data_IF_832658134859
#
_entry.id   IF_832658134859
#
_cell.length_a   1.000
_cell.length_b   1.000
_cell.length_c   1.000
_cell.angle_alpha   90.00
_cell.angle_beta   90.00
_cell.angle_gamma   90.00
#
_symmetry.space_group_name_H-M   'P 1'
#
loop_
_entity.id
_entity.type
_entity.pdbx_description
1 polymer ?
#
# COMPACT_ATOMS: atom_id res chain seq x y z
N UNK A 1 3.36 0.25 -17.88
CA UNK A 1 3.54 -1.06 -17.20
C UNK A 1 4.68 -2.21 -17.63
N UNK A 2 5.06 -2.42 -16.91
CA UNK A 2 6.82 -3.62 -17.02
C UNK A 2 5.95 -4.81 -17.14
N UNK A 3 5.16 -4.61 -18.44
CA UNK A 3 5.12 -5.84 -18.17
C UNK A 3 6.00 -6.97 -18.72
N UNK A 4 6.96 -6.69 -18.96
CA UNK A 4 7.84 -7.90 -19.21
C UNK A 4 8.88 -8.11 -17.51
N UNK A 5 8.23 -7.58 -16.69
CA UNK A 5 8.88 -8.07 -15.29
C UNK A 5 8.16 -9.43 -14.98
N UNK A 6 9.14 -10.43 -14.29
CA UNK A 6 8.38 -11.95 -14.25
C UNK A 6 7.35 -11.91 -12.97
N UNK A 7 6.99 -10.29 -12.20
CA UNK A 7 6.33 -10.64 -11.02
C UNK A 7 5.42 -10.21 -11.28
N UNK A 8 4.78 -10.11 -12.57
CA UNK A 8 2.84 -9.80 -13.05
C UNK A 8 2.61 -11.16 -13.78
N UNK A 9 1.90 -12.09 -13.32
CA UNK A 9 0.88 -13.18 -13.65
C UNK A 9 -0.38 -12.80 -14.62
N UNK A 10 -1.57 -11.68 -14.03
CA UNK A 10 -2.33 -11.80 -14.33
C UNK A 10 -2.60 -10.17 -14.32
N UNK A 11 -2.74 -9.43 -15.58
CA UNK A 11 -3.15 -7.85 -15.22
C UNK A 11 -4.26 -7.70 -16.24
N UNK A 12 -5.45 -6.95 -15.95
CA UNK A 12 -5.65 -6.17 -17.08
C UNK A 12 -5.41 -5.17 -17.65
N UNK A 13 -5.27 -4.73 -18.89
CA UNK A 13 -4.84 -3.81 -19.50
C UNK A 13 -5.72 -2.77 -19.88
N UNK A 14 -5.38 -1.11 -19.66
CA UNK A 14 -6.21 -0.31 -19.92
C UNK A 14 -5.55 0.61 -20.76
N UNK A 15 -6.28 1.52 -21.74
CA UNK A 15 -5.97 2.02 -22.54
C UNK A 15 -6.42 3.35 -22.87
N UNK A 16 -5.98 4.44 -22.15
CA UNK A 16 -6.08 6.07 -21.91
C UNK A 16 -4.68 6.44 -21.81
N UNK A 17 -5.25 7.83 -21.80
CA UNK A 17 -6.40 8.51 -22.39
C UNK A 17 -7.31 8.75 -23.64
N UNK A 18 -8.44 8.88 -23.95
CA UNK A 18 -8.48 9.93 -25.15
C UNK A 18 -8.78 8.56 -25.90
N UNK A 19 -8.86 7.39 -26.14
CA UNK A 19 -9.40 6.33 -26.37
C UNK A 19 -10.24 5.71 -25.95
N UNK A 20 -10.81 5.59 -24.50
CA UNK A 20 -12.23 5.11 -24.37
C UNK A 20 -11.86 3.89 -23.34
N UNK A 21 -10.90 3.48 -23.28
CA UNK A 21 -10.59 2.33 -22.75
C UNK A 21 -9.88 2.17 -21.72
N UNK A 22 -9.75 3.66 -20.73
CA UNK A 22 -9.20 3.75 -19.73
C UNK A 22 -10.14 3.08 -18.66
N UNK A 23 -9.19 3.15 -17.13
CA UNK A 23 -9.59 3.17 -15.62
C UNK A 23 -10.37 4.50 -15.30
N UNK A 24 -11.30 3.83 -14.00
CA UNK A 24 -11.52 5.69 -13.27
C UNK A 24 -10.64 5.58 -12.14
N UNK A 25 -9.37 5.04 -12.04
CA UNK A 25 -9.19 4.92 -10.54
C UNK A 25 -8.79 6.38 -10.03
N UNK A 26 -8.53 7.35 -11.01
CA UNK A 26 -8.55 8.47 -10.69
C UNK A 26 -9.40 9.73 -9.77
N UNK A 27 -10.47 9.03 -10.43
CA UNK A 27 -12.23 9.15 -9.79
C UNK A 27 -11.91 9.20 -8.16
N UNK A 28 -11.25 7.89 -7.90
CA UNK A 28 -10.98 8.15 -6.33
C UNK A 28 -10.43 8.81 -5.48
N UNK A 29 -9.56 9.62 -5.73
CA UNK A 29 -9.00 10.57 -5.56
C UNK A 29 -8.78 12.23 -5.72
N UNK A 30 -10.26 12.56 -6.39
CA UNK A 30 -10.76 13.69 -6.53
C UNK A 30 -11.79 13.79 -5.90
N UNK A 31 -11.81 14.75 -5.18
CA UNK A 31 -12.59 15.85 -3.96
C UNK A 31 -13.63 16.13 -5.64
N UNK A 32 -15.02 15.06 -5.27
CA UNK A 32 -15.76 15.40 -3.78
C UNK A 32 -15.88 13.72 -3.45
N UNK A 33 -15.17 13.08 -4.39
CA UNK A 33 -15.53 11.57 -4.71
C UNK A 33 -14.64 10.56 -3.64
N UNK A 34 -13.30 11.12 -3.10
CA UNK A 34 -12.13 10.60 -1.91
C UNK A 34 -12.76 9.08 -1.70
N UNK A 35 -13.12 8.28 -2.68
CA UNK A 35 -14.33 6.89 -2.31
C UNK A 35 -13.41 5.93 -1.75
N UNK A 36 -12.00 6.19 -1.58
CA UNK A 36 -11.52 4.82 -0.74
C UNK A 36 -10.31 5.64 0.02
N UNK A 37 -10.13 5.46 0.95
CA UNK A 37 -9.88 5.63 1.97
C UNK A 37 -8.62 4.13 3.04
N UNK A 38 -7.49 4.58 3.46
CA UNK A 38 -6.72 3.63 4.10
C UNK A 38 -7.28 3.88 5.76
N UNK A 39 -7.83 2.79 6.14
CA UNK A 39 -8.09 2.16 7.57
C UNK A 39 -6.73 2.30 8.54
N UNK A 40 -6.82 3.02 9.81
CA UNK A 40 -5.70 3.03 10.76
C UNK A 40 -5.35 1.81 11.12
N UNK A 41 -6.39 0.80 11.10
CA UNK A 41 -5.93 -0.67 11.24
C UNK A 41 -4.62 -0.93 10.39
N UNK A 42 -5.17 -1.10 8.76
CA UNK A 42 -4.09 -1.24 7.55
C UNK A 42 -3.22 -0.46 8.03
N UNK A 43 -2.56 1.01 8.19
CA UNK A 43 -1.61 0.98 8.66
C UNK A 43 -0.67 0.66 9.93
N UNK A 44 -1.80 0.83 10.83
CA UNK A 44 -0.92 -0.28 11.94
C UNK A 44 -0.22 -1.14 11.68
N UNK A 45 -1.26 -2.59 10.90
CA UNK A 45 -0.41 -3.56 10.21
C UNK A 45 0.95 -3.68 9.65
N UNK A 46 1.44 -2.67 9.43
CA UNK A 46 2.44 -2.44 8.44
C UNK A 46 3.69 -2.36 9.83
N UNK A 47 4.82 -3.16 9.28
CA UNK A 47 5.75 -3.46 10.45
C UNK A 47 6.65 -2.13 10.75
N UNK A 48 7.59 -2.06 12.08
CA UNK A 48 8.56 -1.08 11.57
C UNK A 48 10.01 -1.63 10.94
N UNK A 49 11.18 -0.65 10.13
CA UNK A 49 11.68 -0.91 9.79
C UNK A 49 12.72 -2.57 10.05
N UNK A 50 12.83 -2.78 11.16
CA UNK A 50 13.15 -4.00 11.88
C UNK A 50 12.51 -5.00 12.18
N UNK A 51 11.02 -4.82 11.29
CA UNK A 51 10.52 -6.02 11.15
C UNK A 51 9.48 -6.82 12.43
N UNK A 52 9.64 -5.67 13.01
CA UNK A 52 8.75 -5.99 14.57
C UNK A 52 7.34 -5.07 14.42
N UNK A 53 6.70 -5.69 14.94
CA UNK A 53 5.01 -4.63 15.00
C UNK A 53 5.17 -3.92 16.00
N UNK A 54 4.65 -2.88 15.60
CA UNK A 54 4.54 -1.62 16.48
C UNK A 54 3.89 -1.65 17.80
N UNK A 55 4.00 -2.99 18.32
CA UNK A 55 3.69 -3.20 19.88
C UNK A 55 4.82 -3.32 20.38
N UNK A 56 5.74 -4.03 19.54
CA UNK A 56 6.85 -4.74 19.93
C UNK A 56 8.41 -3.68 19.59
N UNK A 57 8.19 -2.93 18.71
CA UNK A 57 9.05 -2.48 17.99
C UNK A 57 9.77 -1.38 18.37
N UNK A 58 11.07 -1.04 19.41
CA UNK A 58 11.51 -0.10 19.81
C UNK A 58 11.91 1.30 18.63
N UNK A 59 11.51 1.26 17.37
CA UNK A 59 11.64 2.06 16.49
C UNK A 59 10.16 3.16 15.84
N UNK A 60 9.23 2.23 16.78
CA UNK A 60 7.67 3.02 16.54
C UNK A 60 7.83 4.30 17.36
N UNK A 61 7.48 5.44 16.80
CA UNK A 61 7.44 6.84 17.16
C UNK A 61 5.81 7.20 17.68
N UNK A 62 5.06 6.90 17.44
CA UNK A 62 3.95 7.02 17.57
C UNK A 62 2.93 6.52 18.51
N UNK A 63 1.88 6.61 19.10
CA UNK A 63 1.11 6.52 19.93
C UNK A 63 0.31 5.06 19.53
N UNK A 64 0.34 4.21 20.75
CA UNK A 64 -0.82 3.11 20.47
C UNK A 64 -2.15 3.23 20.68
N UNK A 65 -2.25 4.58 21.74
CA UNK A 65 -3.70 4.93 21.16
C UNK A 65 -4.35 5.75 20.16
N UNK A 66 -4.80 4.78 19.36
CA UNK A 66 -5.44 5.26 18.37
C UNK A 66 -6.24 6.66 18.36
N UNK A 67 -7.26 7.04 19.51
CA UNK A 67 -7.69 8.40 19.85
C UNK A 67 -6.60 9.53 20.00
N UNK A 68 -5.19 9.07 19.90
CA UNK A 68 -4.05 10.57 19.78
C UNK A 68 -4.08 10.66 18.40
N UNK A 69 -4.30 9.92 17.69
CA UNK A 69 -4.22 10.73 16.00
C UNK A 69 -5.63 10.66 15.40
N UNK A 70 -5.92 12.08 15.08
CA UNK A 70 -6.83 12.61 14.98
C UNK A 70 -6.39 13.51 13.10
N UNK A 71 -7.71 14.11 12.86
CA UNK A 71 -7.68 15.08 11.63
C UNK A 71 -7.12 16.21 11.72
N UNK A 72 -7.28 17.09 12.67
CA UNK A 72 -6.77 17.84 13.14
C UNK A 72 -5.49 17.81 13.60
N UNK A 73 -5.40 16.71 14.59
CA UNK A 73 -3.37 16.57 15.25
C UNK A 73 -2.92 15.09 15.01
N UNK A 74 -2.96 14.99 13.60
CA UNK A 74 -2.33 13.63 12.86
C UNK A 74 -0.99 13.44 13.94
N UNK A 75 -0.90 12.09 14.90
CA UNK A 75 0.42 11.67 15.21
C UNK A 75 1.47 11.20 14.40
N UNK A 76 1.91 12.15 13.61
CA UNK A 76 3.52 12.04 12.68
C UNK A 76 4.16 10.88 13.07
N UNK A 77 4.66 10.36 14.37
CA UNK A 77 5.22 9.73 14.90
C UNK A 77 5.09 7.96 14.17
N UNK A 78 3.60 7.90 14.04
CA UNK A 78 2.85 6.81 13.72
C UNK A 78 3.38 6.41 12.03
N UNK A 79 4.20 7.15 11.28
CA UNK A 79 4.34 7.00 9.84
C UNK A 79 5.67 6.82 9.69
N UNK A 80 6.51 6.99 10.87
CA UNK A 80 7.93 6.87 11.18
C UNK A 80 8.36 5.58 11.10
N UNK A 81 9.67 5.43 10.49
CA UNK A 81 10.75 3.92 10.66
C UNK A 81 9.49 2.68 10.57
N UNK A 82 8.53 2.87 8.90
CA UNK A 82 7.68 1.84 8.69
C UNK A 82 8.21 0.98 7.96
N UNK A 83 7.72 -0.22 7.79
CA UNK A 83 7.97 -0.70 6.31
C UNK A 83 7.47 0.43 4.76
N UNK A 84 8.54 -0.14 3.73
CA UNK A 84 8.64 0.87 3.27
C UNK A 84 7.04 0.86 1.82
N UNK A 85 6.38 -0.25 1.92
CA UNK A 85 5.32 -0.81 1.06
C UNK A 85 4.24 0.12 2.55
N UNK A 86 4.47 0.64 3.15
CA UNK A 86 3.02 0.98 4.17
C UNK A 86 3.28 2.98 2.88
N UNK A 87 4.29 3.27 2.71
CA UNK A 87 4.35 4.95 2.09
C UNK A 87 4.10 4.39 0.71
N UNK A 88 4.34 3.47 -0.10
CA UNK A 88 3.75 2.91 -1.42
C UNK A 88 2.24 2.51 -1.76
N UNK A 89 1.60 1.99 -0.63
CA UNK A 89 0.30 1.73 -0.03
C UNK A 89 -0.46 3.06 0.04
N UNK A 90 0.09 3.70 0.53
CA UNK A 90 -0.77 4.63 1.24
C UNK A 90 -0.13 6.06 1.28
N UNK A 91 -1.38 6.86 1.16
CA UNK A 91 -0.35 8.41 1.06
C UNK A 91 -0.97 9.19 2.05
N UNK A 92 0.15 9.24 3.07
CA UNK A 92 0.38 10.00 4.23
C UNK A 92 0.10 11.26 4.35
N UNK A 93 -0.23 11.94 5.52
CA UNK A 93 -0.01 13.48 6.09
C UNK A 93 1.57 13.97 6.12
N UNK A 94 2.03 15.16 5.03
CA UNK A 94 3.40 15.56 5.07
C UNK A 94 3.56 14.57 3.83
N UNK A 95 3.13 13.67 3.23
CA UNK A 95 3.72 13.57 2.00
C UNK A 95 3.33 14.48 0.41
N UNK A 96 4.58 14.10 -0.48
CA UNK A 96 4.68 15.51 -1.57
C UNK A 96 4.10 14.25 -2.98
N UNK A 97 3.24 15.03 -3.35
CA UNK A 97 2.76 14.27 -4.37
C UNK A 97 1.78 15.48 -5.87
N UNK A 98 2.22 15.16 -6.80
CA UNK A 98 2.26 15.95 -8.11
C UNK A 98 2.64 17.40 -7.74
N UNK A 99 3.67 17.99 -7.13
CA UNK A 99 4.05 18.94 -6.61
C UNK A 99 3.52 19.67 -5.60
N UNK A 100 2.63 19.24 -4.76
CA UNK A 100 1.54 19.59 -3.78
C UNK A 100 1.89 18.80 -2.23
N UNK A 101 2.03 19.29 -1.41
CA UNK A 101 1.67 18.48 0.22
C UNK A 101 0.85 17.92 0.39
N UNK A 102 0.35 16.86 0.70
CA UNK A 102 -0.72 16.36 1.17
C UNK A 102 -0.93 16.18 2.64
N UNK A 103 -1.97 17.33 2.56
CA UNK A 103 -2.46 18.19 4.27
C UNK A 103 -3.31 17.47 5.52
N UNK A 104 -3.94 15.94 4.39
CA UNK A 104 -5.14 15.54 5.11
C UNK A 104 -6.38 16.26 5.53
N UNK A 105 -6.60 17.46 3.98
CA UNK A 105 -7.60 17.84 4.13
C UNK A 105 -9.05 17.61 3.54
N UNK A 106 -8.56 16.51 3.67
CA UNK A 106 -10.25 15.32 3.21
C UNK A 106 -11.26 15.16 4.30
N UNK A 107 -12.48 15.54 3.90
CA UNK A 107 -13.43 15.43 4.29
C UNK A 107 -13.61 13.93 5.24
N UNK A 108 -13.05 13.18 4.78
CA UNK A 108 -12.95 11.61 5.31
C UNK A 108 -12.89 11.18 6.83
N UNK A 109 -12.85 9.95 7.21
CA UNK A 109 -13.05 10.23 8.88
C UNK A 109 -11.56 9.20 9.08
N UNK A 110 -10.65 8.89 7.92
CA UNK A 110 -9.46 8.49 8.07
C UNK A 110 -8.99 9.15 7.76
N UNK A 111 -6.92 9.07 8.30
CA UNK A 111 -6.27 10.39 8.35
C UNK A 111 -5.27 9.65 7.34
N UNK A 112 -5.55 9.23 6.19
CA UNK A 112 -4.73 8.64 5.43
C UNK A 112 -5.43 7.60 3.80
N UNK A 113 -5.28 8.67 2.77
CA UNK A 113 -5.58 8.05 1.16
C UNK A 113 -4.82 6.60 0.86
N UNK A 114 -5.56 5.70 -0.31
CA UNK A 114 -5.29 4.69 -0.52
C UNK A 114 -4.16 5.63 -1.92
N UNK A 115 -2.63 5.30 -1.91
CA UNK A 115 -2.02 5.44 -2.69
C UNK A 115 -1.35 4.69 -4.08
N UNK A 116 -1.55 3.46 -2.93
CA UNK A 116 -1.91 2.12 -4.73
C UNK A 116 -2.29 2.26 -5.67
N UNK A 117 -2.21 2.50 -6.94
CA UNK A 117 -2.61 2.50 -8.13
C UNK A 117 -3.16 3.75 -9.02
N UNK A 118 -2.66 4.83 -7.52
CA UNK A 118 -2.13 6.34 -8.48
C UNK A 118 -1.20 6.84 -8.95
N UNK A 119 -1.00 7.24 -10.01
CA UNK A 119 0.14 7.97 -10.77
C UNK A 119 -0.98 9.57 -10.67
N UNK A 120 0.30 10.51 -11.49
CA UNK A 120 -0.37 11.71 -11.64
C UNK A 120 -0.76 11.46 -13.07
N UNK A 121 -0.84 11.04 -13.86
CA UNK A 121 -1.50 10.91 -15.45
C UNK A 121 -2.63 10.29 -14.66
N UNK A 122 -2.98 9.21 -13.94
CA UNK A 122 -4.55 8.65 -13.66
C UNK A 122 -5.31 9.63 -12.97
N UNK A 123 -4.49 11.01 -11.76
CA UNK A 123 -4.88 11.90 -11.49
C UNK A 123 -5.39 13.10 -12.55
N UNK A 124 -4.38 13.05 -13.23
CA UNK A 124 -4.96 14.03 -14.33
C UNK A 124 -6.35 13.40 -15.21
N UNK A 125 -6.02 12.27 -15.20
CA UNK A 125 -7.28 11.29 -16.48
C UNK A 125 -8.52 10.53 -15.49
N UNK A 126 -9.11 11.50 -15.04
CA UNK A 126 -9.41 10.47 -13.68
C UNK A 126 -10.51 9.53 -13.63
N UNK A 127 -11.13 9.78 -15.20
CA UNK A 127 -12.01 8.75 -15.86
C UNK A 127 -11.45 7.65 -17.18
N UNK A 128 -10.08 7.64 -17.12
CA UNK A 128 -9.43 7.45 -18.46
C UNK A 128 -8.13 7.12 -18.43
N UNK A 129 -7.68 6.57 -17.05
CA UNK A 129 -6.26 6.16 -16.79
C UNK A 129 -6.01 5.27 -17.58
N UNK A 130 -4.40 4.86 -18.25
CA UNK A 130 -3.79 3.82 -18.62
C UNK A 130 -3.29 2.94 -17.65
N UNK A 131 -3.38 2.78 -16.38
CA UNK A 131 -2.84 2.38 -15.49
C UNK A 131 -3.10 0.80 -15.35
N UNK A 132 -2.58 -0.43 -16.04
CA UNK A 132 -2.74 -1.43 -15.51
C UNK A 132 -3.29 -1.56 -14.43
N UNK A 133 -4.37 -2.81 -14.11
CA UNK A 133 -4.58 -3.57 -12.78
C UNK A 133 -3.71 -5.14 -12.96
N UNK A 134 -3.06 -4.74 -11.86
CA UNK A 134 -2.36 -6.30 -11.39
C UNK A 134 -3.26 -7.39 -10.61
N UNK A 135 -4.16 -8.27 -11.35
CA UNK A 135 -4.81 -9.35 -10.81
C UNK A 135 -4.12 -10.29 -10.05
N UNK A 136 -3.43 -10.49 -10.52
CA UNK A 136 -2.20 -11.83 -9.97
C UNK A 136 -1.27 -11.81 -10.23
N UNK A 137 -0.34 -11.22 -8.81
CA UNK A 137 1.40 -11.19 -8.84
C UNK A 137 1.88 -12.37 -8.26
N UNK A 138 3.59 -12.42 -8.83
CA UNK A 138 4.33 -13.79 -8.27
C UNK A 138 4.50 -13.36 -6.27
N UNK A 139 4.86 -12.25 -5.75
CA UNK A 139 3.98 -12.11 -4.36
C UNK A 139 3.17 -12.84 -3.56
N UNK A 140 2.24 -13.01 -4.20
CA UNK A 140 0.48 -13.40 -4.01
C UNK A 140 0.85 -14.74 -3.86
N UNK A 141 1.07 -15.15 -4.54
CA UNK A 141 1.51 -16.86 -5.00
C UNK A 141 2.39 -17.27 -3.87
N UNK A 142 3.50 -16.92 -3.84
CA UNK A 142 4.52 -17.43 -2.90
C UNK A 142 3.90 -17.44 -1.44
N UNK A 143 2.84 -16.05 -0.96
CA UNK A 143 2.32 -16.01 0.20
C UNK A 143 1.42 -17.13 0.37
N UNK A 144 0.15 -17.26 -0.68
CA UNK A 144 -0.78 -18.48 -0.97
C UNK A 144 -0.26 -19.52 -0.57
N UNK A 145 1.23 -20.04 -1.33
CA UNK A 145 1.80 -21.09 -1.16
C UNK A 145 2.29 -20.96 0.33
N UNK A 146 2.44 -20.33 0.48
CA UNK A 146 2.94 -20.93 2.72
C UNK A 146 1.76 -20.66 3.16
N UNK A 147 0.63 -19.93 3.45
CA UNK A 147 -0.40 -20.25 3.98
C UNK A 147 -0.89 -21.85 3.84
N UNK A 148 -0.62 -22.09 2.31
CA UNK A 148 -1.51 -23.61 2.17
C UNK A 148 -0.28 -24.51 2.51
N UNK A 149 0.57 -24.32 2.80
CA UNK A 149 1.51 -25.66 3.19
C UNK A 149 1.15 -25.16 5.09
N UNK A 150 1.34 -24.27 5.66
CA UNK A 150 0.95 -24.05 7.29
C UNK A 150 -0.39 -24.61 7.06
N UNK A 151 -1.04 -24.82 6.46
CA UNK A 151 -3.00 -25.10 6.63
C UNK A 151 -2.57 -27.18 6.20
N UNK A 152 -2.05 -27.12 5.51
CA UNK A 152 -1.40 -28.50 5.28
C UNK A 152 -1.12 -29.83 6.15
N UNK A 153 -0.11 -28.73 6.95
CA UNK A 153 0.89 -29.18 7.80
C UNK A 153 1.67 -30.11 7.40
N UNK A 154 3.01 -30.51 8.21
CA UNK A 154 3.79 -31.62 7.23
C UNK A 154 5.14 -30.86 6.83
N UNK A 155 4.97 -29.55 6.98
CA UNK A 155 5.94 -28.39 6.11
C UNK A 155 7.02 -28.26 7.02
N UNK A 156 8.46 -27.84 6.39
CA UNK A 156 9.46 -27.15 7.23
C UNK A 156 9.45 -25.89 7.09
N UNK A 157 9.66 -24.98 8.49
CA UNK A 157 9.81 -23.62 8.46
C UNK A 157 10.51 -23.18 7.68
N UNK A 158 11.73 -23.52 7.32
CA UNK A 158 13.08 -23.39 6.43
C UNK A 158 12.02 -22.76 4.92
N UNK A 159 11.41 -23.95 4.22
CA UNK A 159 10.61 -23.63 3.64
C UNK A 159 9.78 -22.03 2.83
N UNK A 160 8.90 -21.90 4.09
CA UNK A 160 7.80 -21.32 4.64
C UNK A 160 8.98 -20.01 4.89
N UNK A 161 9.75 -19.65 5.40
CA UNK A 161 10.51 -18.39 5.78
C UNK A 161 11.28 -18.32 4.45
N UNK A 162 11.80 -19.34 3.36
CA UNK A 162 12.24 -19.06 2.25
C UNK A 162 11.07 -17.69 1.23
N UNK A 163 9.77 -18.18 1.40
CA UNK A 163 8.82 -17.96 0.66
C UNK A 163 8.59 -16.26 1.23
N UNK A 164 8.24 -16.29 2.07
CA UNK A 164 8.25 -14.78 3.14
C UNK A 164 9.31 -13.78 2.59
N UNK A 165 10.15 -14.19 3.19
CA UNK A 165 11.24 -13.85 3.11
C UNK A 165 11.79 -13.05 1.52
N UNK A 166 11.56 -14.06 0.95
CA UNK A 166 11.37 -13.31 -0.91
C UNK A 166 10.40 -11.91 -0.85
N UNK A 167 9.47 -11.79 -0.73
CA UNK A 167 8.78 -10.75 -0.46
C UNK A 167 8.83 -9.83 0.25
N UNK A 168 9.47 -10.24 1.45
CA UNK A 168 10.47 -8.97 2.49
C UNK A 168 11.78 -8.38 1.77
N UNK A 169 12.37 -9.31 1.44
CA UNK A 169 13.83 -8.49 0.98
C UNK A 169 13.58 -7.47 -0.25
N UNK A 170 12.67 -8.01 -0.92
CA UNK A 170 12.82 -7.16 -2.48
C UNK A 170 12.52 -5.49 -1.79
N UNK A 171 12.05 -5.42 -0.39
CA UNK A 171 11.58 -3.88 -0.33
C UNK A 171 12.32 -3.86 1.12
N UNK A 172 13.59 -4.78 1.19
CA UNK A 172 14.51 -4.12 2.19
C UNK A 172 14.32 -4.26 3.67
N UNK A 173 12.86 -5.20 3.96
CA UNK A 173 13.03 -5.76 5.26
C UNK A 173 13.02 -6.71 5.84
N UNK A 174 13.86 -6.76 7.01
CA UNK A 174 14.61 -8.13 7.68
C UNK A 174 14.31 -9.09 7.78
N UNK A 175 14.71 -10.33 7.70
CA UNK A 175 14.46 -11.57 7.53
C UNK A 175 13.34 -11.90 8.85
#
# INVERSE_FOLDING_TARGET
>A
ANETAGEVLLSVHYKGPGLGEGNCFGVCWSAPMNAIEGSMNLCDDFYCTDGLPIDKSPLFKGSLDKGAHTKENPDMGRYENRDPRMKATLMLPGMEWNGKLYTNNLPASSTCCIRKWFTPENTANEYDGSLDFYVIRYAEVLLSLSEAMIEKGGYSQAEITKYINEVRDRVGMPA
#
